data_IF_221523915228
#
_entry.id   IF_221523915228
#
_cell.length_a   1.000
_cell.length_b   1.000
_cell.length_c   1.000
_cell.angle_alpha   90.00
_cell.angle_beta   90.00
_cell.angle_gamma   90.00
#
_symmetry.space_group_name_H-M   'P 1'
#
loop_
_entity.id
_entity.type
_entity.pdbx_description
1 polymer ?
#
# COMPACT_ATOMS: atom_id res chain seq x y z
N UNK A 1 -13.45 -10.12 -14.69
CA UNK A 1 -12.60 -10.44 -13.42
C UNK A 1 -12.87 -11.72 -12.74
N UNK A 2 -12.00 -12.57 -12.64
CA UNK A 2 -11.81 -13.85 -11.89
C UNK A 2 -11.38 -13.51 -10.02
N UNK A 3 -12.43 -14.31 -9.02
CA UNK A 3 -12.09 -14.33 -7.70
C UNK A 3 -11.81 -15.80 -7.57
N UNK A 4 -10.55 -15.73 -6.83
CA UNK A 4 -10.76 -17.69 -6.15
C UNK A 4 -10.82 -16.98 -4.83
N UNK A 5 -11.46 -18.09 -3.60
CA UNK A 5 -12.27 -18.42 -2.26
C UNK A 5 -11.69 -19.75 -2.13
N UNK A 6 -10.48 -19.42 -1.33
CA UNK A 6 -9.41 -21.03 -0.87
C UNK A 6 -8.93 -21.63 -1.95
N UNK A 7 -8.48 -20.60 -2.72
CA UNK A 7 -7.67 -21.61 -4.38
C UNK A 7 -8.89 -22.49 -4.94
N UNK A 8 -10.41 -21.91 -4.81
CA UNK A 8 -11.34 -22.21 -5.95
C UNK A 8 -12.32 -21.30 -6.73
N UNK A 9 -12.29 -20.77 -7.98
CA UNK A 9 -12.81 -20.38 -8.60
C UNK A 9 -14.39 -19.78 -7.79
N UNK A 10 -15.39 -18.96 -7.87
CA UNK A 10 -16.30 -18.33 -7.39
C UNK A 10 -16.70 -17.14 -8.26
N UNK A 11 -18.12 -17.02 -8.45
CA UNK A 11 -19.01 -16.27 -9.27
C UNK A 11 -19.70 -15.22 -7.59
N UNK A 12 -19.71 -15.76 -6.65
CA UNK A 12 -20.36 -14.78 -5.33
C UNK A 12 -19.80 -14.71 -3.97
N UNK A 13 -19.80 -13.92 -3.43
CA UNK A 13 -19.00 -14.06 -2.30
C UNK A 13 -20.20 -14.35 -1.28
N UNK A 14 -20.36 -14.69 0.08
CA UNK A 14 -21.26 -14.75 1.29
C UNK A 14 -21.79 -13.74 2.13
N UNK A 15 -23.05 -13.26 2.06
CA UNK A 15 -23.62 -11.95 2.71
C UNK A 15 -23.44 -12.33 4.22
N UNK A 16 -22.76 -13.56 4.79
CA UNK A 16 -22.44 -13.28 6.45
C UNK A 16 -21.01 -13.21 6.00
N UNK A 17 -20.52 -12.92 5.49
CA UNK A 17 -19.16 -12.69 5.51
C UNK A 17 -18.69 -11.51 6.02
N UNK A 18 -18.06 -11.54 6.90
CA UNK A 18 -17.64 -9.97 7.95
C UNK A 18 -16.66 -9.11 7.35
N UNK A 19 -15.89 -9.44 6.43
CA UNK A 19 -15.52 -8.61 5.57
C UNK A 19 -16.34 -7.18 5.29
N UNK A 20 -17.45 -7.64 4.63
CA UNK A 20 -18.69 -6.97 5.05
C UNK A 20 -19.40 -6.12 5.90
N UNK A 21 -19.43 -7.27 6.62
CA UNK A 21 -20.22 -6.19 8.22
C UNK A 21 -19.29 -5.32 9.13
N UNK A 22 -17.77 -5.62 9.37
CA UNK A 22 -17.16 -5.12 9.84
C UNK A 22 -16.01 -4.72 9.39
N UNK A 23 -15.78 -5.12 8.11
CA UNK A 23 -13.93 -4.74 7.36
C UNK A 23 -13.01 -5.73 8.33
N UNK A 24 -13.69 -6.86 9.01
CA UNK A 24 -12.93 -7.74 9.38
C UNK A 24 -11.72 -8.80 8.95
N UNK A 25 -11.09 -8.13 8.46
CA UNK A 25 -10.01 -9.14 7.74
C UNK A 25 -8.67 -7.56 7.30
N UNK A 26 -7.42 -8.28 6.56
CA UNK A 26 -6.67 -7.72 6.03
C UNK A 26 -6.89 -7.61 4.30
N UNK A 27 -5.74 -7.20 3.48
CA UNK A 27 -5.53 -7.16 2.05
C UNK A 27 -3.93 -6.69 1.85
N UNK A 28 -3.62 -7.25 0.81
CA UNK A 28 -3.03 -6.84 0.03
C UNK A 28 -3.24 -6.40 -2.12
N UNK A 29 -2.28 -5.66 -2.37
CA UNK A 29 -2.46 -5.54 -3.69
C UNK A 29 -0.94 -5.49 -4.48
N UNK A 30 -1.02 -6.90 -5.05
CA UNK A 30 0.46 -6.64 -5.73
C UNK A 30 0.52 -6.50 -7.62
N UNK A 31 1.73 -5.97 -8.09
CA UNK A 31 1.70 -5.91 -9.39
C UNK A 31 1.93 -7.44 -10.09
N UNK A 32 1.80 -8.20 -11.04
CA UNK A 32 1.94 -9.05 -11.71
C UNK A 32 2.55 -8.62 -13.14
N UNK A 33 4.01 -8.98 -13.28
CA UNK A 33 4.25 -8.84 -14.36
C UNK A 33 5.29 -9.67 -14.74
N UNK A 34 5.26 -10.24 -16.77
CA UNK A 34 5.72 -10.89 -16.94
C UNK A 34 5.42 -12.51 -16.39
N UNK A 35 4.50 -12.32 -15.87
CA UNK A 35 4.28 -14.13 -14.90
C UNK A 35 4.58 -13.94 -13.57
N UNK A 36 5.41 -12.52 -13.06
CA UNK A 36 6.23 -12.39 -11.81
C UNK A 36 5.13 -11.65 -10.83
N UNK A 37 4.84 -12.56 -10.02
CA UNK A 37 3.95 -11.71 -8.56
C UNK A 37 5.71 -10.63 -8.06
N UNK A 38 5.59 -9.65 -7.97
CA UNK A 38 6.42 -8.88 -8.10
C UNK A 38 6.80 -8.81 -6.65
N UNK A 39 7.71 -8.14 -5.32
CA UNK A 39 7.91 -8.28 -3.98
C UNK A 39 6.78 -9.07 -3.20
N UNK A 40 6.98 -10.37 -3.55
CA UNK A 40 6.01 -11.78 -3.13
C UNK A 40 6.54 -11.85 -1.97
N UNK A 41 7.62 -12.27 -1.46
CA UNK A 41 8.02 -12.67 0.26
C UNK A 41 7.65 -11.14 0.90
N UNK A 42 7.51 -9.79 0.48
CA UNK A 42 6.89 -8.88 1.01
C UNK A 42 5.22 -8.87 1.52
N UNK A 43 4.97 -9.08 0.22
CA UNK A 43 3.35 -9.32 0.47
C UNK A 43 3.21 -10.59 1.41
N UNK A 44 3.76 -11.52 1.56
CA UNK A 44 3.28 -12.68 2.35
C UNK A 44 3.74 -12.44 4.06
N UNK A 45 4.90 -11.65 4.05
CA UNK A 45 5.21 -11.11 5.22
C UNK A 45 4.44 -10.38 6.02
N UNK A 46 3.99 -9.59 4.52
CA UNK A 46 2.99 -8.38 5.82
C UNK A 46 1.28 -9.18 6.01
N UNK A 47 0.79 -9.92 5.06
CA UNK A 47 -0.45 -10.82 5.41
C UNK A 47 -0.46 -11.35 6.68
N UNK A 48 0.84 -12.69 6.86
CA UNK A 48 1.11 -12.89 8.11
C UNK A 48 1.16 -12.43 9.17
N UNK A 49 1.73 -10.56 8.78
CA UNK A 49 1.83 -10.06 10.54
C UNK A 49 0.16 -9.36 10.83
N UNK A 50 -0.57 -9.32 9.48
CA UNK A 50 -1.96 -8.98 9.85
C UNK A 50 -2.73 -9.94 10.17
N UNK A 51 -2.74 -11.28 10.05
CA UNK A 51 -2.90 -12.08 10.39
C UNK A 51 -2.97 -12.94 11.44
N UNK A 52 -1.77 -12.31 12.06
CA UNK A 52 -1.21 -12.98 13.70
C UNK A 52 -1.91 -11.59 14.16
N UNK A 53 -1.93 -10.41 14.40
CA UNK A 53 -2.55 -9.35 14.89
C UNK A 53 -3.66 -9.22 14.97
N UNK A 54 -4.83 -10.13 14.01
CA UNK A 54 -6.11 -9.46 13.85
C UNK A 54 -6.77 -10.77 14.60
N UNK A 55 -5.75 -12.23 14.64
CA UNK A 55 -6.01 -13.79 15.88
C UNK A 55 -7.05 -13.83 14.21
N UNK A 56 -6.30 -13.70 12.78
CA UNK A 56 -7.21 -15.04 11.41
C UNK A 56 -6.05 -15.89 11.72
N UNK A 57 -6.56 -17.46 11.62
CA UNK A 57 -6.28 -18.35 10.84
C UNK A 57 -6.44 -18.77 9.37
N UNK A 58 -5.29 -17.90 8.98
CA UNK A 58 -5.45 -17.97 7.22
C UNK A 58 -4.44 -19.30 7.00
N UNK A 59 -4.57 -19.91 5.82
CA UNK A 59 -4.09 -20.80 4.55
C UNK A 59 -3.41 -19.96 3.78
N UNK A 60 -2.06 -19.65 3.65
CA UNK A 60 -1.50 -18.70 2.74
C UNK A 60 -1.47 -19.35 1.55
N UNK A 61 -1.38 -20.56 1.40
CA UNK A 61 -1.08 -21.10 0.36
C UNK A 61 -1.97 -21.51 -0.35
N UNK A 62 -3.42 -20.70 -0.23
CA UNK A 62 -4.41 -20.88 -1.20
C UNK A 62 -4.05 -19.40 -2.61
N UNK A 63 -3.10 -18.48 -1.93
CA UNK A 63 -2.63 -17.58 -2.83
C UNK A 63 -1.70 -17.98 -3.96
N UNK A 64 -1.18 -18.34 -3.70
CA UNK A 64 -0.12 -19.73 -4.71
C UNK A 64 -0.64 -20.48 -5.59
N UNK A 65 -1.58 -21.58 -4.78
CA UNK A 65 -2.86 -22.12 -5.28
C UNK A 65 -3.83 -21.57 -7.07
N UNK A 66 -3.98 -20.35 -6.18
CA UNK A 66 -4.61 -19.44 -6.83
C UNK A 66 -3.83 -18.75 -8.45
N UNK A 67 -2.77 -18.38 -7.81
CA UNK A 67 -1.75 -18.21 -9.25
C UNK A 67 -1.41 -18.97 -9.62
N UNK A 68 -1.38 -19.67 -9.56
CA UNK A 68 -0.49 -21.05 -10.44
C UNK A 68 -2.40 -21.56 -11.52
N UNK A 69 -3.04 -21.20 -10.82
CA UNK A 69 -4.32 -21.32 -11.90
C UNK A 69 -4.26 -20.32 -12.87
N UNK A 70 -4.25 -18.99 -12.60
CA UNK A 70 -3.99 -17.88 -13.18
C UNK A 70 -2.82 -17.91 -14.06
N UNK A 71 -1.47 -18.57 -14.08
CA UNK A 71 -0.85 -18.75 -15.03
C UNK A 71 -0.97 -19.69 -15.67
N UNK A 72 -1.64 -20.94 -15.67
CA UNK A 72 -2.24 -21.96 -16.87
C UNK A 72 -3.15 -20.87 -17.64
N UNK A 73 -4.56 -20.05 -17.17
CA UNK A 73 -4.92 -19.53 -17.87
C UNK A 73 -4.53 -18.26 -18.58
N UNK A 74 -3.47 -18.03 -18.35
CA UNK A 74 -3.07 -16.65 -19.13
C UNK A 74 -1.81 -17.14 -19.23
N UNK A 75 -1.19 -17.60 -20.66
CA UNK A 75 0.38 -17.70 -20.78
C UNK A 75 0.97 -15.97 -20.74
N UNK A 76 0.59 -15.11 -20.87
CA UNK A 76 1.15 -13.45 -20.89
C UNK A 76 0.72 -12.99 -19.60
N UNK A 77 0.45 -13.78 -18.31
CA UNK A 77 -0.29 -12.88 -17.38
C UNK A 77 0.51 -11.79 -16.79
N UNK A 78 -0.01 -11.10 -16.91
CA UNK A 78 0.23 -9.57 -16.48
C UNK A 78 -1.13 -8.62 -15.65
N UNK A 79 -0.76 -7.66 -14.87
CA UNK A 79 -2.05 -6.77 -14.30
C UNK A 79 -1.77 -6.52 -12.93
N UNK A 80 -3.02 -7.14 -12.11
CA UNK A 80 -3.10 -6.77 -10.51
C UNK A 80 -3.44 -8.10 -9.77
N UNK A 81 -2.68 -8.33 -8.67
CA UNK A 81 -3.00 -9.55 -7.93
C UNK A 81 -3.88 -8.44 -6.45
N UNK A 82 -5.24 -8.78 -5.78
CA UNK A 82 -5.39 -8.14 -5.01
C UNK A 82 -6.12 -9.38 -4.15
N UNK A 83 -5.17 -9.72 -2.90
CA UNK A 83 -5.49 -10.61 -1.93
C UNK A 83 -6.59 -10.08 -0.86
N UNK A 84 -7.79 -10.67 -0.82
CA UNK A 84 -8.15 -10.21 1.24
C UNK A 84 -8.12 -11.64 1.63
N UNK A 85 -7.93 -11.52 3.49
CA UNK A 85 -8.36 -12.19 4.08
C UNK A 85 -9.42 -11.58 4.95
N UNK A 86 -10.45 -12.42 4.56
CA UNK A 86 -11.84 -11.89 5.78
C UNK A 86 -11.31 -13.18 7.05
N UNK A 87 -11.83 -12.99 7.98
CA UNK A 87 -12.19 -13.59 9.01
C UNK A 87 -13.24 -14.93 8.53
N UNK A 88 -14.00 -15.03 7.53
CA UNK A 88 -15.10 -15.54 6.41
C UNK A 88 -16.72 -15.31 7.37
N UNK A 89 -17.27 -15.98 7.05
CA UNK A 89 -18.85 -16.23 7.72
C UNK A 89 -19.17 -16.00 9.13
N UNK A 90 -19.95 -15.13 9.93
CA UNK A 90 -19.90 -15.62 10.99
C UNK A 90 -21.63 -14.95 11.92
N UNK A 91 -21.90 -15.16 12.62
CA UNK A 91 -23.00 -14.51 13.27
C UNK A 91 -23.31 -13.34 14.01
N UNK A 92 -24.44 -12.96 14.13
CA UNK A 92 -24.53 -11.20 14.40
C UNK A 92 -23.55 -10.88 15.79
N UNK A 93 -23.36 -9.71 15.80
CA UNK A 93 -21.85 -9.46 16.71
C UNK A 93 -20.63 -9.63 16.56
N UNK A 94 -19.82 -9.16 17.62
CA UNK A 94 -18.56 -9.03 17.60
C UNK A 94 -16.85 -10.54 18.23
N UNK A 95 -18.14 -11.72 18.50
CA UNK A 95 -17.47 -12.22 18.67
C UNK A 95 -16.64 -13.19 17.84
N UNK A 96 -15.91 -13.74 17.35
CA UNK A 96 -15.03 -14.26 16.58
C UNK A 96 -15.48 -15.94 16.60
N UNK A 97 -15.80 -16.75 15.35
CA UNK A 97 -16.07 -17.69 14.85
C UNK A 97 -15.01 -18.49 15.20
N UNK A 98 -15.03 -19.35 15.62
CA UNK A 98 -14.40 -20.84 15.49
C UNK A 98 -14.12 -21.47 14.10
N UNK A 99 -13.38 -21.11 13.14
CA UNK A 99 -13.11 -21.39 11.76
C UNK A 99 -12.19 -20.91 11.03
N UNK A 100 -11.47 -21.61 10.36
CA UNK A 100 -10.09 -21.08 9.61
C UNK A 100 -11.25 -19.24 8.78
N UNK A 101 -10.17 -18.53 8.20
CA UNK A 101 -9.84 -17.38 8.08
C UNK A 101 -9.97 -17.55 6.40
N UNK A 102 -10.80 -17.01 5.46
CA UNK A 102 -11.30 -17.12 3.95
C UNK A 102 -10.28 -16.57 3.26
N UNK A 103 -9.34 -17.13 2.42
CA UNK A 103 -8.36 -16.27 1.39
C UNK A 103 -9.07 -15.56 0.30
N UNK A 104 -9.45 -14.66 -0.41
CA UNK A 104 -9.72 -14.62 -1.80
C UNK A 104 -9.07 -13.98 -2.44
N UNK A 105 -8.67 -13.83 -3.84
CA UNK A 105 -7.96 -13.32 -4.80
C UNK A 105 -8.48 -13.32 -5.99
N UNK A 106 -8.57 -11.95 -6.21
CA UNK A 106 -8.76 -10.85 -7.31
C UNK A 106 -7.84 -10.84 -8.43
N UNK A 107 -7.88 -11.22 -9.68
CA UNK A 107 -6.81 -10.93 -10.70
C UNK A 107 -7.84 -9.86 -11.58
N UNK A 108 -7.25 -9.03 -11.81
CA UNK A 108 -7.46 -7.52 -12.78
C UNK A 108 -6.42 -7.61 -13.55
N UNK A 109 -6.73 -8.16 -14.91
CA UNK A 109 -5.58 -8.07 -16.26
C UNK A 109 -5.54 -7.09 -16.65
N UNK A 110 -4.08 -6.48 -16.56
CA UNK A 110 -3.88 -4.98 -17.13
C UNK A 110 -2.30 -5.12 -18.22
N UNK A 111 -2.61 -4.63 -19.06
CA UNK A 111 -1.41 -4.66 -20.07
C UNK A 111 -0.34 -3.63 -18.66
N UNK A 112 0.73 -3.49 -18.31
CA UNK A 112 1.54 -2.98 -17.55
C UNK A 112 2.74 -3.36 -18.35
N UNK A 113 3.39 -1.62 -17.80
CA UNK A 113 4.55 -1.72 -18.53
C UNK A 113 5.81 -1.60 -17.54
N UNK A 114 6.97 -1.85 -17.96
CA UNK A 114 8.06 -1.60 -17.11
C UNK A 114 7.94 -0.13 -16.27
N UNK A 115 8.49 -0.04 -15.00
CA UNK A 115 8.63 1.10 -14.26
C UNK A 115 9.34 2.32 -14.98
N UNK A 116 8.58 3.45 -14.71
CA UNK A 116 9.17 4.88 -15.29
C UNK A 116 8.95 5.98 -14.32
N UNK A 117 9.76 6.93 -14.30
CA UNK A 117 9.21 8.14 -13.11
C UNK A 117 8.40 8.43 -13.63
N UNK A 118 6.99 8.70 -12.51
CA UNK A 118 5.74 9.70 -12.88
C UNK A 118 5.91 10.94 -12.22
N UNK A 119 5.01 11.79 -13.30
CA UNK A 119 5.72 13.21 -12.58
C UNK A 119 3.89 13.52 -12.01
N UNK A 120 3.58 13.84 -10.79
CA UNK A 120 2.53 14.59 -10.44
C UNK A 120 2.27 16.03 -9.52
N UNK A 121 1.32 16.71 -9.73
CA UNK A 121 1.15 17.52 -8.90
C UNK A 121 0.72 16.78 -8.18
N UNK A 122 0.49 17.89 -6.37
CA UNK A 122 0.35 17.55 -5.08
C UNK A 122 0.26 18.25 -4.00
N UNK A 123 -0.53 18.12 -2.61
CA UNK A 123 -0.64 19.32 -2.13
C UNK A 123 -0.73 18.52 -0.63
N UNK A 124 -1.17 19.64 0.62
CA UNK A 124 -1.12 18.64 1.93
C UNK A 124 -3.06 18.98 1.96
N UNK A 125 -3.58 17.68 2.17
CA UNK A 125 -4.94 17.48 2.71
C UNK A 125 -5.38 18.16 4.37
N UNK A 126 -6.69 18.35 3.95
CA UNK A 126 -6.79 19.16 5.44
C UNK A 126 -7.56 18.11 6.14
N UNK A 127 -8.27 16.85 5.60
CA UNK A 127 -8.45 15.58 6.14
C UNK A 127 -7.39 15.42 7.21
N UNK A 128 -7.23 14.72 7.93
CA UNK A 128 -6.27 13.86 8.72
C UNK A 128 -6.37 12.65 9.05
N UNK A 129 -5.49 11.55 8.97
CA UNK A 129 -5.59 10.16 10.16
C UNK A 129 -6.14 10.71 11.44
N UNK A 130 -6.70 9.34 11.86
CA UNK A 130 -6.87 8.83 13.36
C UNK A 130 -5.48 8.27 13.77
N UNK A 131 -5.87 8.05 14.90
CA UNK A 131 -4.77 7.20 15.38
C UNK A 131 -5.37 5.55 15.79
N UNK A 132 -4.76 4.47 15.36
CA UNK A 132 -4.75 3.42 15.64
C UNK A 132 -4.61 3.02 17.15
N UNK A 133 -5.46 2.27 17.32
CA UNK A 133 -4.81 0.70 18.71
C UNK A 133 -3.93 0.51 17.63
N UNK A 134 -2.59 0.40 19.08
CA UNK A 134 -1.39 -0.19 18.73
C UNK A 134 -1.32 -1.37 17.97
N UNK A 135 -1.95 -2.59 18.07
CA UNK A 135 -1.95 -3.66 17.96
C UNK A 135 -2.30 -3.71 16.26
N UNK A 136 -3.13 -2.15 15.46
CA UNK A 136 -3.68 -1.92 14.15
C UNK A 136 -2.07 -1.37 13.55
N UNK A 137 -1.65 -0.62 14.18
CA UNK A 137 -0.40 0.51 13.70
C UNK A 137 0.19 -0.49 12.61
N UNK A 138 0.04 0.31 11.20
CA UNK A 138 0.83 -0.21 10.16
C UNK A 138 0.17 -1.21 9.01
N UNK A 139 -1.11 -1.96 9.65
CA UNK A 139 -1.45 -2.82 8.77
C UNK A 139 -2.41 -2.04 8.02
N UNK A 140 -2.27 -2.83 6.86
CA UNK A 140 -3.19 -2.89 5.70
C UNK A 140 -4.90 -3.34 5.94
N UNK A 141 -5.40 -2.84 6.46
CA UNK A 141 -6.72 -3.87 7.29
C UNK A 141 -7.88 -3.40 6.00
N UNK A 142 -9.25 -3.67 6.31
CA UNK A 142 -10.44 -4.15 5.23
C UNK A 142 -10.99 -2.26 6.09
N UNK A 143 -11.07 -1.47 7.23
CA UNK A 143 -11.41 -0.47 7.33
C UNK A 143 -10.21 1.09 6.90
N UNK A 144 -11.24 1.47 5.65
CA UNK A 144 -10.34 1.98 5.03
C UNK A 144 -11.42 3.10 4.32
N UNK A 145 -12.39 3.61 5.36
CA UNK A 145 -12.95 4.64 5.07
C UNK A 145 -12.31 5.88 5.60
N UNK A 146 -11.18 5.89 5.99
CA UNK A 146 -10.74 7.58 6.10
C UNK A 146 -9.98 7.37 4.85
N UNK A 147 -9.33 6.53 3.88
CA UNK A 147 -8.91 6.68 2.79
C UNK A 147 -9.75 6.96 1.52
N UNK A 148 -10.88 6.61 2.01
CA UNK A 148 -11.84 6.65 1.06
C UNK A 148 -12.22 8.49 1.02
N UNK A 149 -12.10 9.04 2.14
CA UNK A 149 -12.52 10.52 2.19
C UNK A 149 -11.66 11.31 1.91
N UNK A 150 -10.55 10.70 2.06
CA UNK A 150 -9.15 11.43 1.89
C UNK A 150 -8.99 11.54 0.42
N UNK A 151 -9.42 10.19 -0.27
CA UNK A 151 -9.77 10.13 -1.83
C UNK A 151 -10.11 11.72 -2.78
N UNK A 152 -11.63 11.62 -1.86
CA UNK A 152 -12.57 12.66 -2.43
C UNK A 152 -12.18 13.96 -2.32
N UNK A 153 -11.58 14.34 -1.03
CA UNK A 153 -10.60 15.35 -0.57
C UNK A 153 -9.35 15.71 -1.60
N UNK A 154 -8.83 15.18 -2.26
CA UNK A 154 -7.71 14.72 -3.40
C UNK A 154 -8.34 15.11 -4.27
N UNK A 155 -9.24 14.70 -4.64
CA UNK A 155 -9.61 14.58 -6.15
C UNK A 155 -10.69 15.94 -6.57
N UNK A 156 -11.64 16.42 -5.25
CA UNK A 156 -11.30 17.91 -5.32
C UNK A 156 -10.59 19.01 -5.43
N UNK A 157 -9.47 18.35 -4.99
CA UNK A 157 -8.09 19.42 -5.54
C UNK A 157 -7.70 19.05 -7.18
N UNK A 158 -8.12 18.08 -7.68
CA UNK A 158 -7.43 17.58 -8.75
C UNK A 158 -6.11 17.01 -8.40
N UNK A 159 -5.70 16.70 -7.62
CA UNK A 159 -4.67 15.50 -7.22
C UNK A 159 -4.42 14.12 -7.20
N UNK A 160 -3.74 13.33 -8.00
CA UNK A 160 -3.64 12.16 -8.16
C UNK A 160 -3.23 10.94 -6.65
N UNK A 161 -2.51 11.87 -5.78
CA UNK A 161 -1.81 11.64 -4.65
C UNK A 161 -1.44 12.93 -3.89
N UNK A 162 -1.15 12.78 -2.65
CA UNK A 162 -1.44 13.89 -1.60
C UNK A 162 -0.79 13.44 -0.52
N UNK A 163 -0.13 14.64 0.39
CA UNK A 163 0.31 14.20 2.02
C UNK A 163 -0.98 14.58 3.03
N UNK A 164 -0.62 13.71 3.81
CA UNK A 164 -1.81 13.46 5.02
C UNK A 164 -0.98 13.40 5.80
N UNK A 165 -1.76 14.17 7.13
CA UNK A 165 -1.14 14.48 8.26
C UNK A 165 -2.07 13.67 9.67
N UNK A 166 -1.82 12.82 10.52
CA UNK A 166 -2.84 12.54 11.42
C UNK A 166 -3.13 13.79 12.20
N UNK A 167 -4.15 13.21 13.22
CA UNK A 167 -4.82 14.50 14.22
C UNK A 167 -3.67 15.12 15.17
N UNK A 168 -2.69 14.74 15.12
CA UNK A 168 -1.48 15.41 15.68
C UNK A 168 -0.66 16.37 15.50
N UNK A 169 -0.61 16.58 13.83
CA UNK A 169 -0.12 16.99 13.34
C UNK A 169 0.99 17.06 12.93
N UNK A 170 1.60 15.54 12.69
CA UNK A 170 2.80 14.85 11.91
C UNK A 170 2.28 14.40 10.58
N UNK A 171 3.18 14.27 9.53
CA UNK A 171 3.06 13.96 8.29
C UNK A 171 3.31 12.53 8.41
N UNK A 172 1.83 11.55 7.74
CA UNK A 172 2.13 10.16 7.90
C UNK A 172 2.76 9.46 6.84
N UNK A 173 1.80 9.63 5.28
CA UNK A 173 1.76 8.61 4.49
C UNK A 173 1.06 9.60 2.98
N UNK A 174 0.60 9.10 1.92
CA UNK A 174 -0.23 9.58 1.05
C UNK A 174 -1.79 8.78 1.50
N UNK A 175 -2.65 9.08 0.62
CA UNK A 175 -4.09 8.58 0.32
C UNK A 175 -3.76 7.43 -0.05
N UNK A 176 -2.85 6.40 -0.56
CA UNK A 176 -2.74 5.18 -1.43
C UNK A 176 -1.26 4.94 -1.10
N UNK A 177 -0.70 5.34 -0.64
CA UNK A 177 0.80 5.22 -0.81
C UNK A 177 1.69 5.89 0.49
N UNK A 178 3.03 5.19 0.59
CA UNK A 178 3.83 6.07 1.58
C UNK A 178 4.23 7.11 0.54
N UNK A 179 5.07 8.27 1.41
CA UNK A 179 5.85 9.02 1.03
C UNK A 179 7.75 9.44 1.58
N UNK A 180 8.45 9.72 0.42
CA UNK A 180 9.45 10.56 1.06
C UNK A 180 9.49 11.35 0.74
N UNK A 181 10.17 12.41 1.54
CA UNK A 181 10.52 13.73 1.46
C UNK A 181 12.21 14.01 1.67
N UNK A 182 12.72 15.49 1.18
CA UNK A 182 14.21 15.47 1.39
C UNK A 182 13.50 16.73 1.73
N UNK A 183 14.39 17.45 2.85
CA UNK A 183 14.78 18.16 3.58
C UNK A 183 15.98 18.59 3.94
N UNK A 184 16.46 19.14 4.01
CA UNK A 184 18.14 20.18 4.00
C UNK A 184 19.29 18.87 3.41
N UNK A 185 18.97 18.99 1.84
CA UNK A 185 19.60 17.43 1.34
C UNK A 185 19.14 16.32 1.87
N UNK A 186 18.81 15.87 3.11
CA UNK A 186 18.60 14.33 3.20
C UNK A 186 16.91 14.01 3.49
N UNK A 187 16.89 12.75 2.74
CA UNK A 187 16.14 11.67 2.65
C UNK A 187 15.41 11.45 3.87
N UNK A 188 13.68 11.75 4.12
CA UNK A 188 13.22 11.58 5.65
C UNK A 188 11.91 10.29 5.05
N UNK A 189 11.84 9.60 5.67
CA UNK A 189 10.20 8.91 5.83
C UNK A 189 9.09 9.21 6.92
N UNK A 190 8.55 9.59 7.35
CA UNK A 190 7.98 9.18 8.12
C UNK A 190 7.75 8.04 9.11
N UNK A 191 7.72 8.19 10.60
CA UNK A 191 8.02 6.93 11.14
C UNK A 191 6.42 6.85 11.69
N UNK A 192 6.08 5.36 11.08
CA UNK A 192 4.64 5.23 10.95
C UNK A 192 4.30 4.71 12.72
N UNK A 193 4.49 5.73 13.62
CA UNK A 193 4.16 4.76 14.77
C UNK A 193 2.73 4.84 15.81
N UNK A 194 1.64 5.45 14.82
CA UNK A 194 0.47 5.52 15.74
C UNK A 194 -0.67 4.85 14.29
N UNK A 195 -0.35 5.16 12.93
CA UNK A 195 -1.25 4.99 11.78
C UNK A 195 -0.44 5.25 10.61
N UNK A 196 -0.77 4.83 9.59
CA UNK A 196 -0.59 4.70 7.97
C UNK A 196 -0.42 3.12 8.03
N UNK A 197 0.13 3.06 6.89
CA UNK A 197 0.79 1.76 6.82
C UNK A 197 1.65 1.08 6.20
N UNK A 198 2.23 -0.03 6.59
CA UNK A 198 3.98 -0.26 6.49
C UNK A 198 3.97 -0.82 5.27
N UNK A 199 3.96 -0.36 4.17
CA UNK A 199 3.85 -0.73 2.76
C UNK A 199 5.12 -1.45 2.06
N UNK A 200 4.70 -2.24 1.37
CA UNK A 200 6.13 -3.27 1.07
C UNK A 200 6.78 -2.68 -0.13
N UNK A 201 6.58 -1.45 -0.94
CA UNK A 201 7.24 -1.04 -1.70
C UNK A 201 8.05 0.49 -1.27
N UNK A 202 7.72 0.96 0.03
CA UNK A 202 8.17 1.33 1.53
C UNK A 202 9.28 0.47 1.65
N UNK A 203 9.11 -0.58 2.36
CA UNK A 203 10.35 -1.47 2.69
C UNK A 203 11.50 -1.91 1.63
N UNK A 204 11.25 -2.02 0.38
CA UNK A 204 11.87 -2.03 -0.97
C UNK A 204 12.89 -1.07 -0.52
N UNK A 205 12.21 -0.04 -0.98
CA UNK A 205 13.07 1.32 -1.25
C UNK A 205 13.86 1.36 -0.01
N UNK A 206 13.66 1.26 1.27
CA UNK A 206 15.01 1.55 2.63
C UNK A 206 15.54 0.77 2.33
N UNK A 207 14.96 -0.65 2.42
CA UNK A 207 16.34 -2.17 2.06
C UNK A 207 17.46 -1.73 0.80
N UNK A 208 16.64 -0.79 -0.09
CA UNK A 208 17.36 -0.60 -1.55
C UNK A 208 18.68 1.09 -1.38
N UNK A 209 18.04 1.66 -0.08
CA UNK A 209 18.73 2.88 0.47
C UNK A 209 19.76 2.40 1.03
N UNK A 210 19.42 1.31 2.10
CA UNK A 210 21.12 0.94 2.87
C UNK A 210 21.58 0.04 1.90
N UNK A 211 21.48 -0.27 1.17
CA UNK A 211 22.39 -1.42 0.69
C UNK A 211 22.86 -0.26 -0.58
N UNK A 212 22.40 0.84 -1.12
CA UNK A 212 23.61 1.72 -1.86
C UNK A 212 24.12 2.56 -1.43
N UNK A 213 23.62 2.38 0.50
CA UNK A 213 24.27 3.62 1.13
C UNK A 213 23.62 5.11 1.23
N UNK A 214 22.34 4.76 0.68
CA UNK A 214 21.52 6.31 0.55
C UNK A 214 21.29 6.61 1.92
N UNK A 215 21.27 7.42 2.57
CA UNK A 215 20.94 7.99 4.06
C UNK A 215 19.28 8.21 3.78
N UNK A 216 18.77 7.75 4.35
CA UNK A 216 17.38 8.29 4.91
C UNK A 216 16.45 7.56 5.89
N UNK A 217 16.41 8.85 6.93
CA UNK A 217 15.70 8.79 8.22
C UNK A 217 14.59 8.46 8.20
N UNK A 218 13.95 7.96 9.53
CA UNK A 218 12.67 7.86 9.65
C UNK A 218 12.38 8.16 10.98
N UNK A 219 11.70 9.58 10.60
CA UNK A 219 11.16 9.97 12.11
C UNK A 219 10.22 10.76 11.47
N UNK A 220 9.35 11.16 13.05
CA UNK A 220 8.27 12.60 12.80
C UNK A 220 8.43 13.76 11.69
N UNK A 221 7.70 13.67 11.41
CA UNK A 221 8.05 15.39 10.30
C UNK A 221 6.32 15.81 11.12
N UNK A 222 7.06 17.45 11.68
CA UNK A 222 5.61 17.92 12.07
C UNK A 222 5.53 19.14 10.72
N UNK A 223 4.16 18.77 10.36
CA UNK A 223 3.40 19.89 9.69
C UNK A 223 4.01 21.58 9.20
N UNK A 224 4.47 22.04 10.65
CA UNK A 224 5.69 23.20 10.38
C UNK A 224 6.80 23.08 9.83
N UNK A 225 7.03 21.86 9.11
CA UNK A 225 8.45 21.53 8.15
C UNK A 225 7.92 21.36 6.78
N UNK A 226 6.53 21.48 6.41
CA UNK A 226 6.27 21.64 5.15
C UNK A 226 6.66 22.65 4.12
N UNK A 227 7.09 24.06 4.23
CA UNK A 227 7.62 25.31 3.47
C UNK A 227 8.96 24.37 3.29
N UNK A 228 9.61 24.02 4.18
CA UNK A 228 11.23 23.34 3.79
C UNK A 228 11.36 22.41 2.69
N UNK A 229 10.14 21.39 2.18
CA UNK A 229 10.28 20.13 1.38
C UNK A 229 11.06 20.71 -0.17
N UNK A 230 12.15 20.66 -0.28
CA UNK A 230 12.42 19.87 -1.58
C UNK A 230 12.46 19.18 -2.66
N UNK A 231 12.30 17.67 -2.31
CA UNK A 231 11.52 17.02 -3.15
C UNK A 231 10.55 15.88 -2.44
N UNK A 232 9.12 15.85 -2.65
CA UNK A 232 8.59 14.71 -2.25
C UNK A 232 8.05 13.33 -3.37
N UNK A 233 8.14 12.10 -3.11
CA UNK A 233 7.17 11.16 -3.92
C UNK A 233 6.73 10.07 -3.08
N UNK A 234 5.68 9.85 -3.97
CA UNK A 234 5.04 8.54 -3.28
C UNK A 234 5.15 7.44 -3.80
N UNK A 235 5.14 6.08 -3.00
CA UNK A 235 5.30 4.91 -3.59
C UNK A 235 4.11 3.74 -2.82
N UNK A 236 3.99 2.98 -3.85
CA UNK A 236 3.22 2.03 -3.62
C UNK A 236 3.77 0.63 -4.12
N UNK A 237 2.43 -0.85 -4.28
CA UNK A 237 3.11 -1.27 -4.87
C UNK A 237 3.11 -1.85 -6.24
N UNK A 238 2.40 -0.82 -7.32
CA UNK A 238 2.01 -0.89 -8.11
C UNK A 238 2.71 0.39 -8.42
N UNK A 239 3.57 1.24 -7.86
CA UNK A 239 4.14 2.84 -8.13
C UNK A 239 5.46 3.14 -7.42
N UNK A 240 6.51 2.32 -7.99
CA UNK A 240 7.42 2.53 -6.90
C UNK A 240 7.81 3.96 -6.77
N UNK A 241 7.49 4.85 -7.71
CA UNK A 241 7.88 6.60 -7.19
C UNK A 241 6.85 7.62 -7.97
N UNK A 242 6.01 8.22 -7.05
CA UNK A 242 5.31 8.98 -8.26
C UNK A 242 6.13 10.60 -7.41
N UNK A 243 6.54 10.96 -8.32
CA UNK A 243 7.38 12.05 -8.00
C UNK A 243 6.74 13.79 -7.83
N UNK A 244 6.49 14.41 -6.98
CA UNK A 244 5.84 15.74 -7.39
C UNK A 244 6.89 16.76 -7.84
N UNK A 245 6.41 17.27 -9.17
CA UNK A 245 7.15 18.42 -9.60
C UNK A 245 6.41 20.00 -9.35
N UNK A 246 5.17 19.71 -8.14
CA UNK A 246 4.53 20.77 -7.94
C UNK A 246 3.97 20.72 -6.84
N UNK A 247 4.27 21.43 -5.20
CA UNK A 247 3.75 21.22 -4.55
C UNK A 247 2.95 21.85 -3.81
N UNK A 248 1.88 22.46 -3.78
CA UNK A 248 0.63 23.57 -3.87
C UNK A 248 1.20 24.51 -4.80
N UNK A 249 1.63 25.73 -4.75
CA UNK A 249 2.36 26.48 -5.69
C UNK A 249 3.48 26.54 -5.95
N UNK A 250 4.30 25.44 -5.10
CA UNK A 250 5.57 25.47 -5.21
C UNK A 250 6.59 24.77 -6.28
N UNK A 251 7.57 25.15 -6.90
CA UNK A 251 8.13 23.73 -8.23
C UNK A 251 9.01 23.46 -7.15
N UNK A 252 9.16 21.91 -6.64
CA UNK A 252 9.69 20.69 -6.19
C UNK A 252 11.35 20.47 -6.89
N UNK A 253 12.49 20.48 -6.27
CA UNK A 253 14.22 20.44 -7.57
C UNK A 253 13.73 18.50 -7.92
N UNK A 254 13.56 18.05 -9.04
CA UNK A 254 13.26 17.18 -9.95
C UNK A 254 14.67 16.10 -10.00
N UNK A 255 15.60 16.82 -9.79
CA UNK A 255 17.14 16.03 -10.19
C UNK A 255 17.35 15.14 -9.23
N UNK A 256 17.16 15.01 -7.82
CA UNK A 256 16.93 14.33 -6.57
C UNK A 256 16.18 13.13 -6.84
N UNK A 257 15.35 13.06 -7.28
CA UNK A 257 14.53 12.10 -7.57
C UNK A 257 15.08 11.46 -9.09
N UNK A 258 15.37 11.65 -9.78
CA UNK A 258 15.96 10.79 -10.91
C UNK A 258 17.09 10.37 -10.59
N UNK A 259 18.22 10.73 -9.62
CA UNK A 259 19.23 10.00 -9.19
C UNK A 259 18.45 8.81 -8.40
N UNK A 260 18.20 8.91 -7.57
CA UNK A 260 17.35 8.24 -6.54
C UNK A 260 16.72 7.05 -7.42
N UNK A 261 15.60 7.40 -8.53
CA UNK A 261 15.39 6.06 -9.12
C UNK A 261 16.65 5.24 -9.77
N UNK A 262 16.88 5.78 -10.54
CA UNK A 262 18.27 5.42 -10.95
C UNK A 262 19.11 4.52 -9.91
N UNK A 263 19.64 5.56 -8.76
CA UNK A 263 20.38 4.28 -7.85
C UNK A 263 19.99 3.37 -7.10
N UNK A 264 18.42 3.25 -6.82
CA UNK A 264 17.81 2.36 -6.29
C UNK A 264 17.26 1.24 -7.28
N UNK A 265 17.26 1.58 -8.56
CA UNK A 265 17.15 0.75 -9.53
C UNK A 265 15.58 0.40 -9.79
N UNK A 266 14.75 1.40 -9.38
CA UNK A 266 13.28 1.23 -9.36
C UNK A 266 12.26 1.06 -10.61
N UNK A 267 12.81 1.11 -11.74
CA UNK A 267 12.54 0.54 -13.03
C UNK A 267 12.07 -1.24 -12.80
N UNK A 268 13.15 -1.70 -11.91
CA UNK A 268 13.12 -3.36 -11.92
C UNK A 268 13.00 -3.73 -10.33
N UNK A 269 11.50 -4.23 -10.48
CA UNK A 269 11.26 -4.62 -9.14
C UNK A 269 10.82 -6.14 -9.11
N UNK A 270 12.10 -6.92 -8.33
CA UNK A 270 11.35 -8.30 -7.71
C UNK A 270 10.53 -8.40 -6.83
#
# INVERSE_FOLDING_TARGET
MQCYKNGQLIDSIPLLDRAFHYGDGCFTTARIFHGNFELKELHFARLKLACNSLSLDADLSFIEKSFVHLQQQHPNLNGTLKVVISRGEGDRGYSLPLHAADVYVWYYPRVTQAFQPEWIESGMLNHALGLNMPHLVGLKTLNRLEQVLLKQEADQQGWLEALVSDVQGSIVEGVSSNCFIRINDRWITPELRYNGVHGVMRAKILSRMQQYQVECEQRCIDMSEIGRIQSLFFCNALHPMKAVIRFHDRCLEQQPYLDLFETLKLSQID
#
